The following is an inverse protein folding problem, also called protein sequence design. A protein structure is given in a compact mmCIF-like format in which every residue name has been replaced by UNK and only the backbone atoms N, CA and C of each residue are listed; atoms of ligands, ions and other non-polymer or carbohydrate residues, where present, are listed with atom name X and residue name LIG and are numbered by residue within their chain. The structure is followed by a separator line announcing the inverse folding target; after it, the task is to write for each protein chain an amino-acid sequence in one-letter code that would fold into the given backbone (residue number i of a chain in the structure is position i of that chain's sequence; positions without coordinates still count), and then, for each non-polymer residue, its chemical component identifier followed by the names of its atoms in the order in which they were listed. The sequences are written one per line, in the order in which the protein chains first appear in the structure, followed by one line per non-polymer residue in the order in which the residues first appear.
data_IF_227583846616
#
_entry.id   IF_227583846616
#
_cell.length_a   1.000
_cell.length_b   1.000
_cell.length_c   1.000
_cell.angle_alpha   90.00
_cell.angle_beta   90.00
_cell.angle_gamma   90.00
#
_symmetry.space_group_name_H-M   'P 1'
#
loop_
_entity.id
_entity.type
_entity.pdbx_description
1 polymer ?
#
# COMPACT_ATOMS: atom_id res chain seq x y z
N UNK A 1 -2.52 35.30 -21.20
CA UNK A 1 -1.85 34.02 -20.58
C UNK A 1 -2.07 33.96 -18.87
N UNK A 2 -3.05 33.59 -18.55
CA UNK A 2 -3.16 33.84 -17.59
C UNK A 2 -3.11 32.08 -16.70
N UNK A 3 -1.56 32.47 -15.71
CA UNK A 3 -1.21 31.22 -15.26
C UNK A 3 -2.19 31.51 -14.07
N UNK A 4 -3.04 30.26 -13.72
CA UNK A 4 -3.19 30.57 -12.62
C UNK A 4 -3.11 29.24 -11.67
N UNK A 5 -2.54 30.24 -10.74
CA UNK A 5 -1.84 29.61 -9.16
C UNK A 5 -2.43 29.09 -8.60
N UNK A 6 -2.86 27.59 -8.21
CA UNK A 6 -2.96 27.08 -7.64
C UNK A 6 -2.71 27.21 -6.06
N UNK A 7 -3.95 28.09 -5.54
CA UNK A 7 -3.94 28.19 -4.18
C UNK A 7 -4.27 27.44 -3.05
N UNK A 8 -3.40 27.06 -2.91
CA UNK A 8 -3.70 25.33 -1.56
C UNK A 8 -3.95 26.41 -0.18
N UNK A 9 -5.22 26.07 -0.16
CA UNK A 9 -5.04 26.92 1.85
C UNK A 9 -4.23 26.54 2.49
N UNK A 10 -4.25 27.31 3.49
CA UNK A 10 -3.22 27.16 5.04
C UNK A 10 -3.66 25.58 5.76
N UNK A 11 -5.03 25.49 5.39
CA UNK A 11 -5.33 24.32 6.13
C UNK A 11 -5.42 23.19 5.64
N UNK A 12 -5.23 22.96 4.43
CA UNK A 12 -5.00 21.83 3.31
C UNK A 12 -3.53 21.71 3.02
N UNK A 13 -2.80 22.66 3.72
CA UNK A 13 -0.89 22.39 3.31
C UNK A 13 -1.35 21.44 4.81
N UNK A 14 -1.78 22.19 6.02
CA UNK A 14 -1.76 21.49 7.38
C UNK A 14 -2.01 20.02 7.07
N UNK A 15 -3.38 19.67 6.47
CA UNK A 15 -3.90 18.40 6.91
C UNK A 15 -3.23 17.45 5.79
N UNK A 16 -2.78 18.37 4.80
CA UNK A 16 -1.42 17.17 4.01
C UNK A 16 0.21 16.59 4.67
N UNK A 17 0.37 17.38 5.32
CA UNK A 17 1.70 17.44 6.37
C UNK A 17 1.44 16.69 7.28
N UNK A 18 -0.09 16.29 8.13
CA UNK A 18 -0.26 15.61 8.99
C UNK A 18 -0.64 13.90 8.44
N UNK A 19 -1.02 14.11 7.34
CA UNK A 19 -0.75 12.57 6.37
C UNK A 19 0.10 12.37 6.00
N UNK A 20 1.25 13.13 5.82
CA UNK A 20 2.66 12.68 5.39
C UNK A 20 3.26 11.85 6.65
N UNK A 21 3.18 13.17 7.77
CA UNK A 21 4.29 12.34 9.28
C UNK A 21 3.12 11.30 9.64
N UNK A 22 1.94 11.04 9.41
CA UNK A 22 0.99 9.95 9.92
C UNK A 22 1.62 8.75 9.13
N UNK A 23 1.79 8.39 8.12
CA UNK A 23 2.45 8.00 6.88
C UNK A 23 3.54 7.16 7.39
N UNK A 24 4.53 8.36 7.85
CA UNK A 24 5.80 8.41 7.86
C UNK A 24 5.92 7.12 9.18
N UNK A 25 4.83 7.46 10.20
CA UNK A 25 5.17 6.69 11.91
C UNK A 25 4.59 5.40 11.39
N UNK A 26 3.56 5.08 10.62
CA UNK A 26 3.51 3.69 10.52
C UNK A 26 4.07 2.87 9.42
N UNK A 27 5.68 3.43 9.10
CA UNK A 27 6.62 2.92 8.49
C UNK A 27 7.14 2.64 9.56
N UNK A 28 7.79 2.68 10.12
CA UNK A 28 8.23 2.17 11.71
C UNK A 28 7.66 0.78 11.87
N UNK A 29 6.39 0.56 11.35
CA UNK A 29 5.78 -1.14 11.80
C UNK A 29 6.01 -1.91 10.31
N UNK A 30 5.77 -0.78 9.07
CA UNK A 30 5.32 -1.04 8.14
C UNK A 30 6.75 -0.98 7.12
N UNK A 31 7.59 -2.14 7.24
CA UNK A 31 8.99 -1.18 6.07
C UNK A 31 8.67 -1.23 5.05
N UNK A 32 9.53 0.04 4.66
CA UNK A 32 9.14 0.14 3.02
C UNK A 32 9.79 -0.78 2.12
N UNK A 33 11.26 -1.60 2.97
CA UNK A 33 11.96 -2.66 1.98
C UNK A 33 10.63 -4.08 2.04
N UNK A 34 9.97 -3.95 2.59
CA UNK A 34 9.02 -5.27 2.30
C UNK A 34 7.66 -4.71 1.28
N UNK A 35 7.64 -3.54 0.90
CA UNK A 35 6.80 -3.05 -0.31
C UNK A 35 7.21 -4.13 -1.66
N UNK A 36 8.16 -4.64 -1.61
CA UNK A 36 8.45 -5.84 -2.86
C UNK A 36 7.90 -7.02 -2.88
N UNK A 37 7.66 -8.01 -3.65
CA UNK A 37 6.92 -9.02 -3.90
C UNK A 37 6.16 -9.32 -2.76
N UNK A 38 5.59 -11.00 -2.69
CA UNK A 38 4.59 -11.18 -1.76
C UNK A 38 4.03 -10.43 -0.34
N UNK A 39 5.08 -9.70 0.25
CA UNK A 39 4.93 -8.84 1.24
C UNK A 39 4.12 -7.81 0.67
N UNK A 40 4.47 -7.46 0.05
CA UNK A 40 3.74 -6.16 -0.68
C UNK A 40 2.13 -5.98 -0.19
N UNK A 41 1.33 -6.99 -0.17
CA UNK A 41 0.25 -7.21 0.01
C UNK A 41 -0.26 -6.79 1.32
N UNK A 42 0.78 -7.43 2.62
CA UNK A 42 0.57 -6.93 3.71
C UNK A 42 0.82 -5.94 4.31
N UNK A 43 2.19 -5.26 4.12
CA UNK A 43 2.68 -4.22 4.06
C UNK A 43 1.25 -3.02 3.99
N UNK A 44 0.53 -2.94 2.32
CA UNK A 44 -0.16 -2.62 1.78
C UNK A 44 -1.14 -1.69 2.38
N UNK A 45 -1.57 -3.34 3.17
CA UNK A 45 -2.83 -3.75 3.99
C UNK A 45 -2.74 -2.91 5.35
N UNK A 46 -1.99 -3.08 5.73
CA UNK A 46 -1.32 -2.58 7.72
C UNK A 46 -1.57 -1.17 7.08
N UNK A 47 -0.82 -0.37 5.50
CA UNK A 47 -0.45 1.26 5.97
C UNK A 47 -2.06 1.82 5.79
N UNK A 48 -2.60 1.09 5.22
CA UNK A 48 -4.65 1.37 4.85
C UNK A 48 -5.01 1.35 5.99
N UNK A 49 -4.96 0.64 6.57
CA UNK A 49 -5.94 0.16 7.96
C UNK A 49 -5.14 1.10 9.31
N UNK A 50 -3.94 1.26 9.18
CA UNK A 50 -3.48 2.17 10.08
C UNK A 50 -3.74 3.86 9.65
N UNK A 51 -3.75 4.46 8.25
CA UNK A 51 -3.93 5.30 8.05
C UNK A 51 -5.70 5.87 8.33
N UNK A 52 -6.36 4.93 8.06
CA UNK A 52 -7.67 5.30 7.89
C UNK A 52 -8.44 4.96 9.53
N UNK A 53 -7.94 4.08 10.61
CA UNK A 53 -8.35 4.57 11.96
C UNK A 53 -7.53 5.75 12.71
N UNK A 54 -5.89 5.95 11.60
CA UNK A 54 -5.55 7.55 12.29
C UNK A 54 -6.74 8.91 11.80
N UNK A 55 -7.06 8.48 10.83
CA UNK A 55 -7.96 9.93 10.39
C UNK A 55 -9.37 9.63 10.45
N UNK A 56 -10.24 8.64 10.65
CA UNK A 56 -11.30 7.92 10.98
C UNK A 56 -12.57 8.18 9.77
N UNK A 57 -11.54 7.71 8.36
CA UNK A 57 -11.78 7.94 7.03
C UNK A 57 -11.25 6.92 6.38
N UNK A 58 -11.92 6.18 5.19
CA UNK A 58 -11.73 5.63 4.64
C UNK A 58 -10.44 5.89 3.55
N UNK A 59 -9.48 4.58 3.54
CA UNK A 59 -8.30 5.03 2.21
C UNK A 59 -8.14 3.79 1.42
N UNK A 60 -7.95 3.86 0.51
CA UNK A 60 -7.89 2.72 -1.09
C UNK A 60 -6.08 2.18 -0.90
N UNK A 61 -5.67 1.36 -1.18
CA UNK A 61 -4.63 0.80 -1.67
C UNK A 61 -3.72 2.05 -2.21
N UNK A 62 -4.28 2.43 -3.73
CA UNK A 62 -4.35 3.52 -4.37
C UNK A 62 -3.73 5.12 -3.89
N UNK A 63 -4.72 5.85 -2.47
CA UNK A 63 -4.49 6.68 -2.22
C UNK A 63 -3.30 6.54 -0.99
N UNK A 64 -2.71 5.44 -0.53
CA UNK A 64 -1.28 5.36 0.03
C UNK A 64 -0.06 4.84 -0.89
N UNK A 65 -0.39 4.47 -1.82
CA UNK A 65 0.97 4.27 -3.06
C UNK A 65 0.87 5.79 -3.25
N UNK A 66 -0.32 7.26 -4.09
CA UNK A 66 0.54 8.29 -4.04
C UNK A 66 1.23 8.91 -2.96
N UNK A 67 0.69 9.01 -1.64
CA UNK A 67 1.64 10.00 -0.49
C UNK A 67 2.95 8.86 -0.61
N UNK A 68 2.96 7.52 -0.58
CA UNK A 68 4.38 7.09 -0.85
C UNK A 68 5.27 7.33 -2.08
N UNK A 69 4.50 7.56 -3.13
CA UNK A 69 5.18 8.27 -4.16
C UNK A 69 5.98 9.29 -4.25
N UNK A 70 5.37 10.44 -3.02
CA UNK A 70 6.23 11.29 -2.41
C UNK A 70 7.36 11.16 -1.84
N UNK A 71 7.81 9.91 -1.27
CA UNK A 71 8.47 9.87 -0.27
C UNK A 71 9.58 9.08 -1.30
N UNK A 72 9.63 7.54 -1.76
CA UNK A 72 10.19 6.76 -2.52
C UNK A 72 9.76 7.11 -4.12
N UNK A 73 10.70 6.47 -4.68
CA UNK A 73 10.53 5.81 -6.11
C UNK A 73 10.20 4.62 -6.13
N UNK A 74 8.28 3.94 -6.09
CA UNK A 74 8.07 3.19 -6.51
C UNK A 74 7.90 2.50 -7.63
N UNK A 75 8.79 2.74 -8.50
CA UNK A 75 9.08 2.39 -9.80
C UNK A 75 10.77 0.97 -9.72
N UNK A 76 10.84 1.00 -8.23
CA UNK A 76 12.23 0.62 -7.31
C UNK A 76 10.87 -0.52 -7.10
N UNK A 77 10.12 -0.55 -6.52
CA UNK A 77 9.62 -1.10 -5.99
C UNK A 77 8.08 -1.82 -6.43
N UNK A 78 8.19 -2.09 -7.52
CA UNK A 78 7.36 -3.18 -7.99
C UNK A 78 7.86 -4.43 -7.99
N UNK A 79 6.74 -5.46 -7.84
CA UNK A 79 6.49 -6.59 -7.89
C UNK A 79 7.40 -6.87 -9.43
N UNK A 80 8.57 -8.21 -9.21
CA UNK A 80 9.19 -8.54 -9.82
C UNK A 80 8.27 -9.62 -10.70
N UNK A 81 8.57 -10.11 -12.02
CA UNK A 81 7.84 -10.44 -12.62
C UNK A 81 6.73 -11.89 -12.65
N UNK A 82 7.63 -12.20 -11.94
CA UNK A 82 7.98 -14.20 -10.95
C UNK A 82 6.60 -13.84 -9.63
N UNK A 83 6.49 -12.60 -9.10
CA UNK A 83 5.63 -12.36 -7.67
C UNK A 83 4.39 -12.02 -8.67
N UNK A 84 4.44 -11.91 -9.88
CA UNK A 84 3.00 -11.30 -10.40
C UNK A 84 2.59 -12.78 -10.87
N UNK A 85 3.40 -13.53 -11.35
CA UNK A 85 3.13 -14.99 -11.66
C UNK A 85 2.38 -15.68 -10.43
N UNK A 86 3.31 -15.46 -9.08
CA UNK A 86 2.66 -16.82 -8.59
C UNK A 86 1.24 -15.89 -7.97
N UNK A 87 1.28 -14.65 -7.62
CA UNK A 87 -0.16 -13.90 -7.28
C UNK A 87 -1.47 -13.86 -8.04
N UNK A 88 -1.18 -14.22 -9.27
CA UNK A 88 -2.47 -13.97 -10.14
C UNK A 88 -2.55 -15.73 -10.82
N UNK A 89 -1.81 -16.63 -9.83
CA UNK A 89 -2.16 -18.24 -10.01
C UNK A 89 -3.55 -18.50 -9.37
N UNK A 90 -4.63 -18.80 -9.79
CA UNK A 90 -5.69 -19.56 -9.56
C UNK A 90 -5.68 -20.42 -9.66
N UNK A 91 -4.87 -20.99 -7.85
CA UNK A 91 -4.99 -22.59 -7.86
C UNK A 91 -6.06 -22.96 -6.92
N UNK A 92 -7.14 -23.80 -7.12
CA UNK A 92 -8.18 -24.41 -6.66
C UNK A 92 -7.62 -25.11 -5.41
N UNK A 93 -7.82 -24.43 -4.60
CA UNK A 93 -7.81 -25.06 -2.92
C UNK A 93 -8.30 -26.06 -2.82
N UNK A 94 -7.59 -26.92 -2.56
CA UNK A 94 -7.88 -28.48 -2.71
C UNK A 94 -6.96 -29.54 -1.58
N UNK A 95 -7.48 -29.92 -0.58
CA UNK A 95 -6.15 -30.48 0.86
C UNK A 95 -5.03 -31.27 -0.40
N UNK A 96 -4.45 -31.80 -0.11
CA UNK A 96 -3.05 -32.29 -0.25
C UNK A 96 -4.08 -34.04 -0.46
N UNK A 97 -3.44 -34.86 -1.86
CA UNK A 97 -4.21 -35.96 -1.43
C UNK A 97 -3.83 -37.01 -0.33
N UNK A 98 -3.25 -36.91 0.26
CA UNK A 98 -3.06 -37.51 1.61
C UNK A 98 -4.03 -37.62 2.53
N UNK A 99 -4.73 -36.35 2.45
CA UNK A 99 -6.23 -36.11 3.30
C UNK A 99 -7.31 -36.99 2.99
N UNK A 100 -7.31 -37.85 1.31
CA UNK A 100 -8.42 -38.30 0.81
C UNK A 100 -8.52 -40.16 1.14
N UNK A 101 -9.33 -40.37 1.87
CA UNK A 101 -9.35 -41.98 2.29
C UNK A 101 -8.71 -42.61 0.66
N UNK A 102 -8.28 -43.35 0.33
CA UNK A 102 -8.12 -44.66 -0.57
C UNK A 102 -9.52 -45.30 -0.80
N UNK A 103 -10.29 -45.30 -1.80
CA UNK A 103 -11.51 -45.82 -1.97
C UNK A 103 -11.14 -47.27 -2.39
#
# INVERSE_FOLDING_TARGET
MGQMTNSKSEKEEKSEVELELKLLEALEIYPPAKLRGIHRHFVLYGLTEYMSRSFNRSFTADDVLKLLDRFYNLEMVKPDEEDEEILNKEEDFRLPESYFPEE
#
